data_IF_542597750696
#
_entry.id   IF_542597750696
#
_cell.length_a   1.000
_cell.length_b   1.000
_cell.length_c   1.000
_cell.angle_alpha   90.00
_cell.angle_beta   90.00
_cell.angle_gamma   90.00
#
_symmetry.space_group_name_H-M   'P 1'
#
loop_
_entity.id
_entity.type
_entity.pdbx_description
1 polymer ?
#
# COMPACT_ATOMS: atom_id res chain seq x y z
N UNK A 1 -19.57 1.86 4.46
CA UNK A 1 -17.56 1.91 4.42
C UNK A 1 -17.57 0.94 6.13
N UNK A 2 -16.29 0.54 5.77
CA UNK A 2 -15.84 -0.50 6.60
C UNK A 2 -14.32 0.40 7.70
N UNK A 3 -14.99 0.13 9.01
CA UNK A 3 -13.79 0.57 9.70
C UNK A 3 -12.40 -1.06 10.14
N UNK A 4 -11.54 -0.35 10.59
CA UNK A 4 -10.55 -1.98 11.05
C UNK A 4 -9.68 -1.38 12.20
N UNK A 5 -9.88 -1.73 13.12
CA UNK A 5 -9.08 -1.55 14.04
C UNK A 5 -8.03 -1.91 14.41
N UNK A 6 -6.84 -1.11 14.44
CA UNK A 6 -5.74 -1.85 14.54
C UNK A 6 -4.73 -1.21 15.37
N UNK A 7 -4.09 -1.78 16.44
CA UNK A 7 -3.06 -1.29 17.27
C UNK A 7 -1.97 -0.83 16.10
N UNK A 8 -1.16 0.44 17.14
CA UNK A 8 0.29 0.82 16.36
C UNK A 8 1.27 0.06 15.39
N UNK A 9 1.28 -1.16 15.80
CA UNK A 9 2.29 -2.18 15.85
C UNK A 9 1.18 -3.13 14.13
N UNK A 10 0.36 -3.27 14.50
CA UNK A 10 -0.55 -3.77 13.18
C UNK A 10 -0.39 -2.96 12.04
N UNK A 11 -0.40 -1.42 12.39
CA UNK A 11 -0.47 -0.62 11.57
C UNK A 11 1.17 -0.56 11.16
N UNK A 12 2.05 -0.42 11.67
CA UNK A 12 3.35 -0.56 10.75
C UNK A 12 3.53 -1.84 10.64
N UNK A 13 2.92 -2.94 10.70
CA UNK A 13 3.30 -4.21 9.98
C UNK A 13 2.31 -4.08 8.38
N UNK A 14 0.89 -3.88 8.67
CA UNK A 14 0.47 -3.64 7.48
C UNK A 14 1.18 -2.52 6.61
N UNK A 15 1.57 -1.64 6.79
CA UNK A 15 2.65 -0.58 6.29
C UNK A 15 3.53 -0.91 5.53
N UNK A 16 4.68 -1.89 6.05
CA UNK A 16 5.64 -2.67 5.55
C UNK A 16 5.07 -3.12 4.55
N UNK A 17 4.43 -4.56 4.29
CA UNK A 17 3.33 -5.46 3.79
C UNK A 17 2.76 -4.58 2.41
N UNK A 18 2.49 -3.71 2.38
CA UNK A 18 1.86 -2.59 1.53
C UNK A 18 2.75 -2.35 0.91
N UNK A 19 4.04 -1.79 1.38
CA UNK A 19 5.01 -1.09 0.74
C UNK A 19 5.97 -1.90 0.14
N UNK A 20 6.24 -3.41 0.13
CA UNK A 20 6.62 -4.09 -0.15
C UNK A 20 5.99 -4.87 -1.19
N UNK A 21 4.18 -5.06 -1.39
CA UNK A 21 3.46 -5.64 -2.48
C UNK A 21 3.44 -4.40 -3.77
N UNK A 22 3.80 -3.27 -3.24
CA UNK A 22 3.42 -2.10 -4.31
C UNK A 22 4.83 -1.89 -4.74
N UNK A 23 5.94 -2.37 -4.26
CA UNK A 23 7.59 -2.41 -4.36
C UNK A 23 7.47 -3.87 -6.13
N UNK A 24 7.05 -4.94 -5.16
CA UNK A 24 6.65 -5.52 -6.40
C UNK A 24 6.09 -5.62 -8.00
N UNK A 25 4.49 -4.61 -7.30
CA UNK A 25 4.02 -4.80 -8.50
C UNK A 25 4.85 -3.54 -9.66
N UNK A 26 5.50 -2.47 -9.11
CA UNK A 26 6.24 -1.94 -9.56
C UNK A 26 7.59 -3.01 -11.01
N UNK A 27 7.74 -3.35 -10.33
CA UNK A 27 8.65 -4.93 -11.07
C UNK A 27 7.96 -5.77 -12.23
N UNK A 28 6.84 -6.03 -11.84
CA UNK A 28 5.32 -6.86 -12.60
C UNK A 28 5.33 -5.58 -13.51
N UNK A 29 4.80 -5.07 -13.74
CA UNK A 29 4.35 -3.66 -14.31
C UNK A 29 5.71 -3.63 -15.55
N UNK A 30 6.23 -3.55 -15.02
CA UNK A 30 7.76 -3.33 -15.99
C UNK A 30 7.89 -4.30 -16.77
N UNK A 31 7.70 -5.21 -16.08
CA UNK A 31 7.71 -6.52 -16.85
C UNK A 31 6.62 -7.44 -17.68
N UNK A 32 5.59 -6.89 -17.53
CA UNK A 32 4.43 -7.16 -18.11
C UNK A 32 4.07 -6.90 -19.74
N UNK A 33 3.78 -7.67 -20.81
CA UNK A 33 3.62 -7.14 -21.83
C UNK A 33 2.11 -7.20 -22.17
N UNK A 34 1.78 -7.78 -21.83
CA UNK A 34 0.20 -7.83 -21.82
C UNK A 34 -1.10 -6.73 -20.91
N UNK A 35 -1.20 -5.40 -22.18
CA UNK A 35 -1.64 -4.60 -21.62
C UNK A 35 -2.93 -4.38 -21.06
N UNK A 36 -3.90 -5.54 -20.80
CA UNK A 36 -4.72 -5.84 -19.74
C UNK A 36 -4.51 -5.92 -18.64
N UNK A 37 -3.71 -6.57 -18.28
CA UNK A 37 -3.12 -7.55 -16.98
C UNK A 37 -2.10 -5.99 -16.89
N UNK A 38 -1.58 -5.58 -17.55
CA UNK A 38 -0.61 -4.00 -16.90
C UNK A 38 -1.53 -3.28 -16.64
N UNK A 39 -2.41 -3.11 -17.06
CA UNK A 39 -3.53 -2.22 -16.49
C UNK A 39 -4.55 -2.36 -15.40
N UNK A 40 -5.08 -3.49 -14.85
CA UNK A 40 -5.19 -4.73 -13.98
C UNK A 40 -3.92 -4.28 -12.96
N UNK A 41 -3.11 -4.16 -12.94
CA UNK A 41 -1.87 -3.91 -11.89
C UNK A 41 -1.50 -3.05 -11.21
N UNK A 42 -1.74 -1.43 -12.34
CA UNK A 42 -1.83 -0.25 -12.66
C UNK A 42 -2.67 0.01 -11.26
N UNK A 43 -4.11 -0.31 -11.43
CA UNK A 43 -5.41 0.12 -10.63
C UNK A 43 -5.14 -0.46 -9.63
N UNK A 44 -4.52 -2.01 -8.95
CA UNK A 44 -4.45 -2.56 -7.69
C UNK A 44 -3.69 -2.03 -7.25
N UNK A 45 -2.15 -1.33 -7.73
CA UNK A 45 -1.31 -0.62 -7.40
C UNK A 45 -1.60 0.95 -6.65
N UNK A 46 -2.64 1.74 -7.54
CA UNK A 46 -3.04 2.87 -7.00
C UNK A 46 -4.15 2.85 -6.04
N UNK A 47 -4.96 1.75 -5.64
CA UNK A 47 -5.53 0.96 -4.16
C UNK A 47 -4.53 1.02 -3.48
N UNK A 48 -3.28 0.54 -3.49
CA UNK A 48 -2.86 0.40 -2.52
C UNK A 48 -1.74 1.55 -1.89
N UNK A 49 -1.86 2.31 -3.01
CA UNK A 49 -0.87 3.25 -2.49
C UNK A 49 -2.20 4.55 -1.96
N UNK A 50 -3.24 4.43 -2.09
CA UNK A 50 -4.41 5.05 -1.38
C UNK A 50 -4.28 4.86 -0.43
N UNK A 51 -4.26 3.27 0.27
CA UNK A 51 -4.72 2.85 1.77
C UNK A 51 -3.94 3.14 2.66
N UNK A 52 -2.49 2.79 2.25
CA UNK A 52 -0.51 3.34 2.69
C UNK A 52 -1.05 5.10 2.86
N UNK A 53 -1.34 5.30 2.10
CA UNK A 53 -1.10 6.89 2.42
C UNK A 53 -2.52 7.38 3.38
N UNK A 54 -3.65 6.60 3.40
CA UNK A 54 -4.38 6.86 4.84
C UNK A 54 -4.04 6.41 6.25
N UNK A 55 -3.42 5.28 6.06
CA UNK A 55 -2.83 4.46 7.49
C UNK A 55 -1.82 5.67 7.51
N UNK A 56 -1.04 6.67 6.99
CA UNK A 56 0.08 7.16 6.83
C UNK A 56 -0.31 8.81 7.71
N UNK A 57 -1.80 8.98 7.33
CA UNK A 57 -2.55 10.14 8.14
C UNK A 57 -2.57 9.91 9.05
N UNK A 58 -3.59 8.40 9.26
CA UNK A 58 -3.90 8.21 10.83
C UNK A 58 -2.98 7.69 11.47
N UNK A 59 -1.42 7.66 11.15
CA UNK A 59 -0.42 7.31 12.20
C UNK A 59 -0.54 8.51 12.82
N UNK A 60 -0.24 8.56 14.04
CA UNK A 60 0.28 9.75 15.11
C UNK A 60 2.29 9.94 14.99
N UNK A 61 2.37 11.08 14.68
CA UNK A 61 4.05 11.36 14.84
C UNK A 61 4.56 11.19 15.78
N UNK A 62 5.76 10.37 15.65
CA UNK A 62 6.77 10.34 16.51
C UNK A 62 6.73 11.13 17.52
N UNK A 63 6.64 11.09 18.79
CA UNK A 63 6.97 12.26 19.59
C UNK A 63 8.37 12.01 20.04
N UNK A 64 9.05 12.92 19.44
CA UNK A 64 10.75 13.49 19.64
C UNK A 64 11.08 13.68 20.78
N UNK A 65 11.56 13.00 21.18
CA UNK A 65 12.42 12.93 22.47
C UNK A 65 13.35 13.79 22.58
#
# INVERSE_FOLDING_TARGET
>A
MLTLELTLEEARILMQMLEACISDMRMQISNTDNIRYKAMLKERKATLERILQTLHEQMPLPLAE
#
